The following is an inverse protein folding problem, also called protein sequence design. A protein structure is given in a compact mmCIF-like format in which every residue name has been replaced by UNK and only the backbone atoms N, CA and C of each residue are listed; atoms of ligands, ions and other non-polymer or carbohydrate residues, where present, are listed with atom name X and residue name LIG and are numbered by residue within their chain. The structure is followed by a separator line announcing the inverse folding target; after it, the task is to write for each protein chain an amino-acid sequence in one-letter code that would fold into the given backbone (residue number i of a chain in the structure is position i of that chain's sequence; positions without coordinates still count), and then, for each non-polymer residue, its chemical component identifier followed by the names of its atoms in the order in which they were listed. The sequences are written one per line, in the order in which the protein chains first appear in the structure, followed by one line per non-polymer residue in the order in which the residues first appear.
data_IF_384488557014
#
_entry.id   IF_384488557014
#
_cell.length_a   1.000
_cell.length_b   1.000
_cell.length_c   1.000
_cell.angle_alpha   90.00
_cell.angle_beta   90.00
_cell.angle_gamma   90.00
#
_symmetry.space_group_name_H-M   'P 1'
#
loop_
_entity.id
_entity.type
_entity.pdbx_description
1 polymer ?
#
# COMPACT_ATOMS: atom_id res chain seq x y z
N UNK A 1 14.70 -0.25 1.94
CA UNK A 1 14.51 0.53 3.25
C UNK A 1 13.01 -0.26 3.61
N UNK A 2 13.17 -0.45 4.89
CA UNK A 2 11.95 -0.75 5.73
C UNK A 2 11.26 0.62 6.37
N UNK A 3 10.18 0.76 5.63
CA UNK A 3 9.01 1.63 6.52
C UNK A 3 8.80 1.27 8.20
N UNK A 4 9.06 1.71 9.34
CA UNK A 4 8.42 1.56 10.29
C UNK A 4 7.55 2.05 11.11
N UNK A 5 6.90 2.92 10.65
CA UNK A 5 6.02 3.82 11.48
C UNK A 5 4.32 4.83 10.52
N UNK A 6 3.69 5.24 10.84
CA UNK A 6 2.78 5.91 10.18
C UNK A 6 3.24 7.07 9.38
N UNK A 7 4.22 7.86 10.30
CA UNK A 7 4.67 9.34 9.50
C UNK A 7 5.71 8.87 8.14
N UNK A 8 6.72 8.02 8.40
CA UNK A 8 7.55 7.92 7.29
C UNK A 8 6.88 6.97 6.30
N UNK A 9 5.69 5.91 6.48
CA UNK A 9 4.45 5.78 5.27
C UNK A 9 4.11 6.90 4.94
N UNK A 10 3.72 7.73 5.52
CA UNK A 10 3.04 9.00 4.63
C UNK A 10 3.72 9.87 3.86
N UNK A 11 5.15 9.87 4.73
CA UNK A 11 6.00 10.74 3.72
C UNK A 11 6.73 10.09 2.13
N UNK A 12 6.96 8.70 2.55
CA UNK A 12 7.02 7.78 1.37
C UNK A 12 5.77 8.33 0.22
N UNK A 13 4.86 7.94 0.70
CA UNK A 13 3.30 7.80 -0.29
C UNK A 13 3.15 9.46 -0.88
N UNK A 14 3.48 10.40 0.23
CA UNK A 14 3.18 12.02 -0.63
C UNK A 14 4.05 12.12 -1.62
N UNK A 15 5.31 11.33 -1.67
CA UNK A 15 5.89 11.95 -2.67
C UNK A 15 5.32 10.97 -4.32
N UNK A 16 4.79 10.55 -4.17
CA UNK A 16 3.78 9.81 -5.41
C UNK A 16 3.05 10.66 -6.10
N UNK A 17 3.19 10.31 -7.43
CA UNK A 17 2.28 10.90 -8.54
C UNK A 17 0.84 10.96 -8.14
N UNK A 18 -0.02 12.42 -7.97
CA UNK A 18 -1.49 12.41 -7.11
C UNK A 18 -2.39 11.20 -8.12
N UNK A 19 -2.30 11.00 -9.16
CA UNK A 19 -2.88 10.11 -9.94
C UNK A 19 -2.60 8.76 -9.27
N UNK A 20 -1.32 8.15 -9.06
CA UNK A 20 -1.27 7.02 -7.94
C UNK A 20 -2.07 7.33 -6.90
N UNK A 21 -1.58 8.05 -5.97
CA UNK A 21 -2.49 8.59 -4.56
C UNK A 21 -4.00 8.17 -4.89
N UNK A 22 -4.57 8.75 -5.95
CA UNK A 22 -6.11 8.45 -6.04
C UNK A 22 -6.40 7.01 -5.89
N UNK A 23 -5.48 6.21 -6.97
CA UNK A 23 -6.22 4.73 -6.91
C UNK A 23 -5.46 4.40 -5.86
N UNK A 24 -4.52 4.49 -4.86
CA UNK A 24 -4.38 3.65 -3.83
C UNK A 24 -5.39 4.25 -2.87
N UNK A 25 -5.97 5.35 -2.66
CA UNK A 25 -6.81 5.45 -1.71
C UNK A 25 -8.18 5.01 -2.13
N UNK A 26 -8.87 4.94 -3.63
CA UNK A 26 -9.87 3.43 -4.29
C UNK A 26 -9.65 2.16 -3.61
N UNK A 27 -8.45 1.56 -4.31
CA UNK A 27 -8.25 0.44 -3.80
C UNK A 27 -8.39 0.42 -2.15
N UNK A 28 -7.96 1.21 -1.57
CA UNK A 28 -8.15 0.90 0.19
C UNK A 28 -9.48 0.88 0.22
N UNK A 29 -10.25 1.75 -0.10
CA UNK A 29 -11.84 1.31 0.50
C UNK A 29 -12.62 0.30 -0.49
N UNK A 30 -11.82 -0.78 -1.45
CA UNK A 30 -12.67 -1.96 -1.81
C UNK A 30 -11.86 -2.89 -0.71
N UNK A 31 -13.24 -3.36 -0.09
CA UNK A 31 -13.16 -4.41 0.68
C UNK A 31 -12.14 -5.70 0.44
N UNK A 32 -12.39 -6.40 -1.03
CA UNK A 32 -11.62 -7.27 -1.57
C UNK A 32 -10.49 -6.75 -1.73
N UNK A 33 -9.82 -5.71 -2.11
CA UNK A 33 -8.63 -5.27 -1.85
C UNK A 33 -7.64 -5.29 -0.54
N UNK A 34 -8.83 -4.66 0.58
CA UNK A 34 -8.58 -4.27 2.00
C UNK A 34 -8.16 -5.59 2.66
N UNK A 35 -8.23 -6.34 1.50
CA UNK A 35 -7.27 -7.89 1.99
C UNK A 35 -5.92 -7.95 2.16
N UNK A 36 -5.82 -7.23 1.27
CA UNK A 36 -4.11 -7.74 0.61
C UNK A 36 -3.40 -6.09 1.69
N UNK A 37 -3.83 -5.55 2.12
CA UNK A 37 -3.60 -4.62 3.30
C UNK A 37 -3.63 -4.95 4.62
N UNK A 38 -4.41 -5.64 4.96
CA UNK A 38 -4.85 -6.21 6.57
C UNK A 38 -4.29 -7.84 6.46
N UNK A 39 -3.85 -8.13 5.67
CA UNK A 39 -3.64 -9.97 5.68
C UNK A 39 -2.02 -9.89 5.68
N UNK A 40 -1.02 -10.07 6.74
CA UNK A 40 0.22 -10.05 6.12
C UNK A 40 0.81 -11.63 5.19
N UNK A 41 0.02 -12.49 5.18
CA UNK A 41 0.69 -13.39 4.05
C UNK A 41 -0.25 -13.01 2.68
N UNK A 42 -1.06 -12.70 2.26
CA UNK A 42 -1.52 -11.66 1.12
C UNK A 42 -0.49 -10.70 0.68
N UNK A 43 -0.34 -9.61 1.87
CA UNK A 43 1.04 -8.74 1.30
C UNK A 43 2.32 -9.32 0.83
N UNK A 44 2.56 -10.55 1.56
CA UNK A 44 3.70 -11.65 1.19
C UNK A 44 3.92 -11.36 -0.38
N UNK A 45 3.26 -12.22 -0.44
CA UNK A 45 2.37 -12.69 -2.00
C UNK A 45 2.44 -11.80 -3.13
N UNK A 46 1.81 -10.69 -2.55
CA UNK A 46 2.06 -9.88 -3.73
C UNK A 46 3.06 -8.94 -3.67
N UNK A 47 3.80 -8.76 -2.96
CA UNK A 47 4.82 -7.86 -2.83
C UNK A 47 6.20 -9.04 -3.30
N UNK A 48 5.82 -10.33 -3.80
CA UNK A 48 6.79 -11.30 -4.41
C UNK A 48 6.80 -11.31 -5.71
N UNK A 49 5.45 -10.68 -6.19
CA UNK A 49 5.10 -10.76 -7.58
C UNK A 49 5.75 -8.89 -7.92
N UNK A 50 5.77 -8.14 -7.12
CA UNK A 50 6.20 -6.85 -7.90
C UNK A 50 8.00 -6.75 -7.50
N UNK A 51 8.97 -7.93 -7.17
CA UNK A 51 9.78 -7.65 -7.15
C UNK A 51 10.47 -8.44 -8.43
#
# INVERSE_FOLDING_TARGET
MKIQNKQEALKVLGNLPEKVLIRMAELSQNEKAKSYFTCPIKYGAVKGFLK
#
